data_IF_158183563311
#
_entry.id   IF_158183563311
#
_cell.length_a   1.000
_cell.length_b   1.000
_cell.length_c   1.000
_cell.angle_alpha   90.00
_cell.angle_beta   90.00
_cell.angle_gamma   90.00
#
_symmetry.space_group_name_H-M   'P 1'
#
loop_
_entity.id
_entity.type
_entity.pdbx_description
1 polymer ?
#
# COMPACT_ATOMS: atom_id res chain seq x y z
N UNK A 1 -29.02 -5.01 31.71
CA UNK A 1 -27.99 -4.70 31.97
C UNK A 1 -27.35 -4.83 30.38
N UNK A 2 -27.35 -4.20 29.59
CA UNK A 2 -27.04 -4.07 28.36
C UNK A 2 -25.59 -3.70 28.51
N UNK A 3 -24.26 -4.47 28.51
CA UNK A 3 -23.11 -4.21 27.99
C UNK A 3 -22.67 -3.60 26.39
N UNK A 4 -22.71 -2.55 26.54
CA UNK A 4 -22.83 -1.83 25.59
C UNK A 4 -21.07 -2.13 24.24
N UNK A 5 -21.18 -3.52 24.07
CA UNK A 5 -19.66 -4.05 23.36
C UNK A 5 -19.18 -3.19 22.63
N UNK A 6 -18.66 -2.02 22.91
CA UNK A 6 -18.15 -1.31 21.94
C UNK A 6 -17.33 -1.88 20.60
N UNK A 7 -17.67 -1.30 19.54
CA UNK A 7 -16.88 -1.98 18.51
C UNK A 7 -15.15 -1.96 18.17
N UNK A 8 -14.77 -3.28 18.13
CA UNK A 8 -13.61 -3.06 18.53
C UNK A 8 -12.75 -2.31 17.36
N UNK A 9 -11.72 -1.33 18.12
CA UNK A 9 -11.52 -0.53 17.25
C UNK A 9 -9.88 -1.53 15.99
N UNK A 10 -9.97 -0.97 14.68
CA UNK A 10 -8.93 -1.18 14.00
C UNK A 10 -7.25 -2.00 14.58
N UNK A 11 -7.17 -1.25 15.43
CA UNK A 11 -5.75 -0.82 16.20
C UNK A 11 -6.29 -2.65 17.47
N UNK A 12 -7.14 -2.72 18.00
CA UNK A 12 -7.61 -4.08 19.18
C UNK A 12 -7.26 -4.95 18.06
N UNK A 13 -8.33 -4.77 17.02
CA UNK A 13 -8.41 -6.05 16.64
C UNK A 13 -7.13 -6.52 15.72
N UNK A 14 -6.13 -5.79 15.04
CA UNK A 14 -4.35 -5.93 15.37
C UNK A 14 -3.76 -6.66 16.13
N UNK A 15 -4.11 -6.04 17.25
CA UNK A 15 -3.63 -6.73 18.67
C UNK A 15 -3.74 -8.22 19.19
N UNK A 16 -5.12 -8.17 19.07
CA UNK A 16 -5.66 -9.35 19.02
C UNK A 16 -5.41 -10.63 18.30
N UNK A 17 -5.70 -10.18 16.78
CA UNK A 17 -5.28 -10.90 16.03
C UNK A 17 -3.69 -11.52 16.28
N UNK A 18 -2.40 -10.65 16.45
CA UNK A 18 -1.34 -10.69 16.40
C UNK A 18 -1.02 -11.66 18.24
N UNK A 19 -2.18 -11.31 18.76
CA UNK A 19 -2.09 -12.08 20.52
C UNK A 19 -2.20 -13.86 20.08
N UNK A 20 -3.15 -14.13 19.57
CA UNK A 20 -3.91 -15.23 18.83
C UNK A 20 -3.00 -16.06 17.71
N UNK A 21 -2.23 -15.12 16.92
CA UNK A 21 -1.22 -15.89 15.42
C UNK A 21 -0.18 -15.26 15.65
N UNK A 22 0.74 -15.25 16.85
CA UNK A 22 2.04 -15.02 16.27
C UNK A 22 3.08 -15.45 15.63
N UNK A 23 3.47 -14.39 15.16
CA UNK A 23 4.67 -14.57 14.16
C UNK A 23 3.95 -15.14 12.74
N UNK A 24 3.01 -14.83 12.38
CA UNK A 24 1.80 -15.00 11.09
C UNK A 24 1.92 -13.57 10.73
N UNK A 25 1.69 -13.74 9.38
CA UNK A 25 1.57 -12.50 8.65
C UNK A 25 0.09 -12.36 8.14
N UNK A 26 -0.68 -11.80 8.39
CA UNK A 26 -2.01 -11.40 8.03
C UNK A 26 -2.17 -11.22 6.80
N UNK A 27 -2.53 -11.86 6.20
CA UNK A 27 -3.07 -11.88 4.44
C UNK A 27 -4.26 -10.43 4.24
N UNK A 28 -3.61 -10.17 2.79
CA UNK A 28 -4.48 -8.66 2.11
C UNK A 28 -5.59 -8.85 2.44
N UNK A 29 -6.28 -9.74 2.03
CA UNK A 29 -7.37 -10.33 1.85
C UNK A 29 -8.38 -10.44 3.23
N UNK A 30 -7.47 -10.69 4.47
CA UNK A 30 -8.04 -11.37 5.89
C UNK A 30 -9.45 -10.27 6.33
N UNK A 31 -10.54 -11.05 6.65
CA UNK A 31 -11.54 -10.50 7.16
C UNK A 31 -11.50 -11.10 8.40
N UNK A 32 -11.65 -10.36 9.75
CA UNK A 32 -12.12 -10.44 10.85
C UNK A 32 -13.94 -11.37 10.85
N UNK A 33 -13.84 -12.07 12.27
CA UNK A 33 -14.71 -12.67 12.36
C UNK A 33 -16.44 -11.61 12.24
N UNK A 34 -16.40 -10.10 12.91
CA UNK A 34 -17.29 -9.32 12.53
C UNK A 34 -17.21 -8.24 11.39
N UNK A 35 -16.70 -9.21 10.00
CA UNK A 35 -16.64 -8.20 9.25
C UNK A 35 -15.46 -6.89 8.32
N UNK A 36 -14.45 -7.24 9.70
CA UNK A 36 -13.58 -5.88 9.32
C UNK A 36 -12.58 -6.38 8.39
N UNK A 37 -12.05 -5.73 7.55
CA UNK A 37 -10.84 -5.78 6.27
C UNK A 37 -10.08 -5.61 6.79
N UNK A 38 -9.31 -6.64 8.50
CA UNK A 38 -7.93 -6.03 8.34
C UNK A 38 -6.58 -5.86 7.90
N UNK A 39 -6.74 -6.89 6.90
CA UNK A 39 -5.61 -7.02 5.83
C UNK A 39 -5.30 -5.91 4.99
N UNK A 40 -6.35 -5.41 4.95
CA UNK A 40 -6.56 -4.04 3.94
C UNK A 40 -6.19 -2.74 4.70
N UNK A 41 -6.87 -2.79 5.76
CA UNK A 41 -6.51 -2.08 6.92
C UNK A 41 -5.03 -1.43 7.02
N UNK A 42 -3.93 -3.02 7.28
CA UNK A 42 -3.02 -2.78 8.02
C UNK A 42 -1.89 -2.40 5.90
N UNK A 43 -2.20 -2.57 5.28
CA UNK A 43 -1.90 -2.44 3.80
C UNK A 43 -1.63 -0.91 3.72
N UNK A 44 -3.40 -0.29 4.00
CA UNK A 44 -2.96 1.08 4.03
C UNK A 44 -2.55 1.93 4.97
N UNK A 45 -2.37 1.62 6.46
CA UNK A 45 -1.12 1.84 6.63
C UNK A 45 0.10 1.97 6.68
N UNK A 46 0.49 0.67 5.86
CA UNK A 46 2.31 0.81 5.34
C UNK A 46 2.70 2.09 4.01
N UNK A 47 1.30 1.63 3.37
CA UNK A 47 1.20 3.08 2.25
C UNK A 47 1.03 4.28 2.60
N UNK A 48 0.85 4.73 3.78
CA UNK A 48 0.34 5.90 3.97
C UNK A 48 1.71 6.11 4.99
N UNK A 49 2.49 5.47 5.98
CA UNK A 49 3.61 5.39 6.14
C UNK A 49 4.67 6.41 4.91
N UNK A 50 4.64 4.78 3.77
CA UNK A 50 5.42 4.76 3.02
C UNK A 50 5.55 6.17 1.88
N UNK A 51 4.47 6.73 1.91
CA UNK A 51 4.43 8.03 1.46
C UNK A 51 4.13 9.22 1.98
N UNK A 52 4.57 9.08 3.20
CA UNK A 52 5.01 9.99 4.63
C UNK A 52 3.62 11.06 4.57
N UNK A 53 2.05 10.57 4.41
CA UNK A 53 0.90 10.96 4.87
C UNK A 53 0.37 9.91 6.33
N UNK A 54 0.96 9.39 6.44
CA UNK A 54 0.58 8.90 7.85
C UNK A 54 1.25 9.29 8.93
N UNK A 55 0.12 10.05 10.16
CA UNK A 55 0.84 11.15 10.94
C UNK A 55 1.91 10.45 12.29
N UNK A 56 2.50 11.26 12.78
CA UNK A 56 3.69 10.73 13.76
C UNK A 56 3.06 9.79 14.93
N UNK A 57 1.98 10.61 15.46
CA UNK A 57 0.99 9.95 16.41
C UNK A 57 1.03 8.97 16.25
N UNK A 58 -0.13 8.58 14.86
CA UNK A 58 -0.07 7.15 14.63
C UNK A 58 0.57 6.12 14.66
N UNK A 59 1.69 6.63 14.21
CA UNK A 59 2.55 5.71 14.08
C UNK A 59 3.16 5.32 15.20
N UNK A 60 3.56 6.33 16.09
CA UNK A 60 3.57 5.64 17.68
C UNK A 60 2.78 4.85 18.51
N UNK A 61 1.89 5.10 18.26
CA UNK A 61 0.22 4.12 18.61
C UNK A 61 0.61 3.14 17.89
N UNK A 62 0.69 2.68 16.34
CA UNK A 62 0.94 1.85 16.26
C UNK A 62 2.31 0.63 16.64
N UNK A 63 3.43 1.37 16.73
CA UNK A 63 4.86 0.83 16.98
C UNK A 63 4.55 0.45 18.48
N UNK A 64 3.82 1.21 19.38
CA UNK A 64 3.56 0.75 20.37
C UNK A 64 3.10 -0.54 20.76
N UNK A 65 2.04 -1.08 19.90
CA UNK A 65 1.18 -2.34 19.33
C UNK A 65 2.19 -3.64 18.97
N UNK A 66 3.54 -3.25 18.74
CA UNK A 66 4.04 -4.30 17.83
C UNK A 66 3.73 -4.42 16.14
N UNK A 67 3.19 -3.13 15.81
CA UNK A 67 2.40 -3.15 14.73
C UNK A 67 3.77 -3.50 13.28
N UNK A 68 3.56 -4.57 12.75
CA UNK A 68 4.83 -5.08 11.69
C UNK A 68 4.55 -4.32 10.22
N UNK A 69 5.61 -3.65 10.11
CA UNK A 69 5.66 -2.64 8.88
C UNK A 69 6.11 -3.36 7.49
N UNK A 70 6.62 -4.55 7.36
CA UNK A 70 7.19 -5.49 6.56
C UNK A 70 7.48 -6.67 6.96
N UNK A 71 8.13 -7.83 6.28
CA UNK A 71 8.61 -9.31 6.34
C UNK A 71 9.78 -9.42 7.13
N UNK A 72 10.59 -8.23 7.39
CA UNK A 72 11.59 -7.83 8.09
C UNK A 72 11.93 -7.07 9.38
N UNK A 73 10.62 -6.48 9.41
CA UNK A 73 9.77 -5.65 10.52
C UNK A 73 10.82 -4.10 10.18
N UNK A 74 11.27 -4.17 9.38
CA UNK A 74 11.76 -2.59 8.73
C UNK A 74 10.47 -1.38 7.74
N UNK A 75 10.45 -0.17 8.54
CA UNK A 75 9.67 0.57 7.28
C UNK A 75 9.77 0.39 6.16
N UNK A 76 8.69 -0.04 5.13
CA UNK A 76 8.68 0.33 3.65
C UNK A 76 9.29 1.57 3.55
N UNK A 77 10.25 1.44 2.10
CA UNK A 77 11.06 2.84 1.57
C UNK A 77 10.40 3.72 1.54
N UNK A 78 11.15 4.86 2.47
CA UNK A 78 9.77 6.03 2.38
C UNK A 78 10.45 6.99 1.22
N UNK A 79 8.91 7.44 0.77
CA UNK A 79 9.27 8.56 -0.56
C UNK A 79 9.61 9.68 0.42
N UNK A 80 10.31 10.27 0.02
CA UNK A 80 10.72 11.76 0.45
C UNK A 80 9.49 12.92 -0.23
N UNK A 81 9.23 13.22 0.84
CA UNK A 81 8.42 14.60 0.66
C UNK A 81 8.35 15.80 -0.75
N UNK A 82 9.75 15.70 -0.89
CA UNK A 82 10.28 16.94 -1.74
C UNK A 82 9.85 16.25 -3.50
N UNK A 83 9.69 14.98 -3.28
CA UNK A 83 9.31 14.28 -4.38
C UNK A 83 7.96 14.25 -5.00
N UNK A 84 7.23 15.48 -4.60
CA UNK A 84 5.83 15.33 -5.14
C UNK A 84 5.09 14.24 -6.35
N UNK A 85 5.61 14.50 -7.13
CA UNK A 85 5.01 13.59 -8.25
C UNK A 85 5.05 12.24 -8.11
N UNK A 86 6.43 11.71 -7.67
CA UNK A 86 6.49 10.15 -7.55
C UNK A 86 5.61 10.11 -6.09
N UNK A 87 5.61 10.91 -5.51
CA UNK A 87 4.27 10.75 -4.26
C UNK A 87 2.72 10.52 -4.98
N UNK A 88 2.56 11.22 -5.80
CA UNK A 88 1.32 11.42 -6.30
C UNK A 88 0.79 9.92 -7.48
N UNK A 89 1.97 9.64 -8.30
CA UNK A 89 1.78 8.86 -8.87
C UNK A 89 1.76 7.12 -8.18
N UNK A 90 2.50 7.20 -7.04
CA UNK A 90 2.61 5.54 -6.24
C UNK A 90 1.45 5.57 -5.64
N UNK A 91 0.61 6.98 -4.95
CA UNK A 91 -0.45 7.05 -4.53
C UNK A 91 -1.80 6.54 -4.85
N UNK A 92 -1.53 6.56 -7.09
CA UNK A 92 -2.79 6.74 -8.10
C UNK A 92 -2.41 4.91 -7.85
N UNK A 93 -1.20 4.41 -8.39
CA UNK A 93 -0.69 3.25 -7.82
C UNK A 93 -1.44 2.28 -7.19
N UNK A 94 -1.34 2.63 -5.74
CA UNK A 94 -2.12 2.06 -4.39
C UNK A 94 -3.51 2.21 -4.83
N UNK A 95 -4.17 3.51 -5.05
CA UNK A 95 -5.31 3.39 -5.23
C UNK A 95 -6.02 2.51 -6.06
N UNK A 96 -4.95 2.50 -7.25
CA UNK A 96 -5.72 1.66 -8.32
C UNK A 96 -5.93 -0.03 -8.05
N UNK A 97 -4.90 -0.39 -7.08
CA UNK A 97 -4.93 -1.42 -6.42
C UNK A 97 -5.99 -1.86 -5.40
N UNK A 98 -6.48 -0.68 -4.68
CA UNK A 98 -7.58 -0.97 -3.94
C UNK A 98 -8.63 -1.11 -4.68
N UNK A 99 -8.99 -0.52 -5.63
CA UNK A 99 -10.02 -1.02 -6.56
C UNK A 99 -9.95 -2.11 -7.47
N UNK A 100 -9.04 -2.20 -8.04
CA UNK A 100 -8.78 -3.60 -8.62
C UNK A 100 -8.57 -5.05 -8.09
N UNK A 101 -7.95 -4.97 -7.18
CA UNK A 101 -7.31 -6.29 -6.28
C UNK A 101 -5.73 -6.07 -7.08
N UNK A 102 -5.10 -5.59 -8.23
CA UNK A 102 -3.79 -5.70 -8.00
C UNK A 102 -3.27 -4.24 -9.07
N UNK A 103 -1.99 -3.99 -9.18
CA UNK A 103 -1.03 -3.37 -9.37
C UNK A 103 -0.89 -3.03 -10.87
N UNK A 104 -1.46 -4.04 -12.03
CA UNK A 104 -1.44 -4.13 -13.32
C UNK A 104 -1.98 -2.73 -13.59
N UNK A 105 -1.74 -1.50 -13.76
CA UNK A 105 -2.19 -0.24 -14.07
C UNK A 105 -1.74 -0.02 -15.79
N UNK A 106 -2.59 0.13 -16.85
CA UNK A 106 -2.83 -0.22 -18.40
C UNK A 106 -1.24 0.69 -18.83
N UNK A 107 -0.81 0.37 -19.46
CA UNK A 107 0.14 1.34 -19.98
C UNK A 107 -0.26 3.26 -20.32
N UNK A 108 -1.44 3.01 -20.69
CA UNK A 108 -2.28 4.06 -21.57
C UNK A 108 -3.39 5.07 -20.24
N UNK A 109 -3.34 4.40 -19.30
CA UNK A 109 -4.20 4.80 -17.68
C UNK A 109 -3.66 6.48 -17.71
N UNK A 110 -4.80 6.88 -17.47
CA UNK A 110 -4.61 8.36 -16.93
C UNK A 110 -5.83 8.70 -16.14
N UNK A 111 -5.16 9.55 -15.03
CA UNK A 111 -5.94 9.60 -13.42
C UNK A 111 -7.28 11.07 -13.91
N UNK A 112 -7.77 11.06 -13.31
CA UNK A 112 -8.85 12.30 -12.98
C UNK A 112 -8.05 13.71 -13.28
N UNK A 113 -7.33 13.60 -12.69
CA UNK A 113 -6.49 14.93 -12.92
C UNK A 113 -5.46 15.15 -14.01
N UNK A 114 -5.55 14.51 -15.41
CA UNK A 114 -4.51 14.03 -16.12
C UNK A 114 -3.31 13.47 -16.32
N UNK A 115 -2.81 13.24 -15.25
CA UNK A 115 -1.77 12.44 -14.77
C UNK A 115 -1.64 11.32 -15.77
N UNK A 116 -0.42 10.84 -16.62
CA UNK A 116 -0.51 9.85 -17.63
C UNK A 116 0.57 8.48 -16.19
N UNK A 117 -0.55 8.36 -15.30
CA UNK A 117 0.38 7.34 -14.56
C UNK A 117 0.45 6.05 -15.02
N UNK A 118 0.11 5.69 -15.78
CA UNK A 118 0.43 4.33 -16.65
C UNK A 118 1.72 4.31 -18.09
N UNK A 119 2.13 5.69 -18.12
CA UNK A 119 3.27 5.86 -18.91
C UNK A 119 4.52 6.09 -18.42
N UNK A 120 4.33 6.85 -17.21
CA UNK A 120 5.23 6.92 -15.93
C UNK A 120 5.55 5.66 -15.31
N UNK A 121 4.79 4.53 -14.89
CA UNK A 121 4.66 3.44 -14.40
C UNK A 121 5.57 2.30 -15.98
N UNK A 122 5.27 2.44 -16.97
CA UNK A 122 5.98 2.26 -18.15
C UNK A 122 7.50 2.47 -18.37
N UNK A 123 7.68 3.79 -17.87
CA UNK A 123 9.44 4.19 -18.18
C UNK A 123 9.83 3.75 -16.40
N UNK A 124 9.42 3.24 -15.53
CA UNK A 124 9.90 3.08 -14.49
C UNK A 124 10.24 1.56 -14.78
N UNK A 125 9.25 0.76 -15.03
CA UNK A 125 9.25 -0.98 -15.14
C UNK A 125 10.49 -1.53 -16.29
N UNK A 126 10.52 -0.22 -17.63
CA UNK A 126 11.41 -0.33 -18.36
C UNK A 126 12.77 -0.01 -17.89
N UNK A 127 13.19 0.78 -17.23
CA UNK A 127 14.43 1.07 -16.05
C UNK A 127 14.41 -0.36 -15.19
N UNK A 128 13.42 -0.60 -14.72
CA UNK A 128 13.81 -1.70 -13.77
C UNK A 128 14.24 -3.25 -14.31
N UNK A 129 13.79 -3.23 -15.26
CA UNK A 129 14.14 -4.67 -16.67
C UNK A 129 15.71 -4.06 -17.04
N UNK A 130 15.86 -2.82 -17.17
CA UNK A 130 17.31 -2.34 -17.74
C UNK A 130 18.32 -2.65 -16.39
N UNK A 131 18.08 -3.18 -15.30
CA UNK A 131 18.70 -2.76 -13.52
C UNK A 131 19.29 -1.23 -13.49
N UNK A 132 18.43 -0.37 -14.03
CA UNK A 132 18.74 0.89 -14.09
C UNK A 132 18.00 1.73 -13.33
N UNK A 133 16.74 0.71 -12.69
CA UNK A 133 15.91 1.64 -11.34
C UNK A 133 16.89 1.61 -10.07
N UNK A 134 16.88 2.76 -9.69
CA UNK A 134 17.89 2.53 -7.84
C UNK A 134 16.45 1.77 -6.96
N UNK A 135 17.36 1.43 -6.09
CA UNK A 135 16.96 0.76 -4.78
C UNK A 135 15.57 1.29 -4.02
N UNK A 136 15.90 2.90 -4.45
CA UNK A 136 15.18 3.64 -3.88
C UNK A 136 13.77 4.17 -4.11
N UNK A 137 13.73 3.54 -5.92
CA UNK A 137 12.73 3.81 -6.78
C UNK A 137 12.47 2.27 -7.21
N UNK A 138 12.89 1.27 -7.08
CA UNK A 138 12.25 -0.05 -6.87
C UNK A 138 11.16 -0.13 -5.92
N UNK A 139 11.42 -0.11 -4.83
CA UNK A 139 11.28 -0.51 -2.82
C UNK A 139 10.03 0.19 -3.50
N UNK A 140 9.71 0.82 -3.31
CA UNK A 140 7.97 1.65 -3.09
C UNK A 140 6.98 0.98 -4.14
N UNK A 141 7.89 0.67 -5.42
CA UNK A 141 7.22 -0.19 -6.98
C UNK A 141 6.58 -1.10 -5.72
N UNK A 142 8.00 -2.38 -5.84
CA UNK A 142 7.26 -3.87 -4.96
C UNK A 142 6.81 -3.88 -3.60
N UNK A 143 6.54 -2.72 -3.19
CA UNK A 143 5.70 -2.51 -2.08
C UNK A 143 4.13 -2.45 -2.35
N UNK A 144 3.82 -2.36 -3.40
CA UNK A 144 3.06 -1.66 -4.02
C UNK A 144 2.30 -3.34 -4.80
N UNK A 145 3.08 -3.85 -5.27
CA UNK A 145 3.27 -5.10 -5.66
C UNK A 145 3.49 -5.15 -7.41
N UNK A 146 4.42 -4.08 -7.73
CA UNK A 146 4.42 -3.55 -9.02
C UNK A 146 5.61 -5.17 -9.00
N UNK A 147 5.74 -5.44 -10.39
CA UNK A 147 6.57 -6.30 -10.97
C UNK A 147 7.01 -6.14 -12.48
N UNK A 148 8.76 -6.16 -12.36
CA UNK A 148 9.09 -5.98 -13.81
C UNK A 148 8.62 -6.90 -15.09
N UNK A 149 7.46 -7.32 -14.56
CA UNK A 149 6.55 -8.12 -15.82
C UNK A 149 5.61 -7.45 -16.85
N UNK A 150 5.21 -7.67 -17.90
CA UNK A 150 4.58 -7.38 -18.78
C UNK A 150 2.85 -6.73 -17.93
N UNK A 151 2.80 -5.84 -18.53
CA UNK A 151 1.43 -5.12 -18.34
C UNK A 151 0.36 -4.60 -19.93
N UNK A 152 -0.66 -5.27 -19.20
CA UNK A 152 -2.20 -4.60 -20.33
C UNK A 152 -1.82 -3.54 -20.99
N UNK A 153 -2.24 -3.83 -22.33
CA UNK A 153 -2.62 -2.34 -22.73
C UNK A 153 -4.18 -2.51 -22.33
N UNK A 154 -4.67 -1.69 -21.37
CA UNK A 154 -6.22 -1.41 -20.85
C UNK A 154 -6.58 -0.41 -22.12
N UNK A 155 -8.00 -0.23 -21.66
CA UNK A 155 -8.68 0.93 -22.57
C UNK A 155 -8.13 2.34 -21.84
N UNK A 156 -8.35 3.18 -22.56
CA UNK A 156 -8.30 4.56 -22.20
C UNK A 156 -9.60 5.09 -21.24
N UNK A 157 -9.20 4.75 -20.03
CA UNK A 157 -9.73 5.34 -18.72
C UNK A 157 -9.62 7.07 -18.96
N UNK A 158 -10.37 7.80 -19.71
CA UNK A 158 -10.69 8.97 -19.31
C UNK A 158 -11.89 9.60 -20.00
N UNK A 159 -12.50 9.59 -18.75
CA UNK A 159 -14.19 10.76 -18.99
C UNK A 159 -13.71 11.62 -18.46
#
# INVERSE_FOLDING_TARGET
MRTQRSAASAVELYSAFRQQHPGTVIPEDYVTECGFRLGRWQYRQRVARMLGTLPAQRIRELDAIGFVWSEDNAPLPAVTRTDSKRRRMLAEIAAYREQHGDALVPANYVNDDGEQVGQWLYRAVKKWRADQLPDEERGPLAALGVSPGPRPRGPRTAA
#
